data_IF_137192979488
#
_entry.id   IF_137192979488
#
_cell.length_a   1.000
_cell.length_b   1.000
_cell.length_c   1.000
_cell.angle_alpha   90.00
_cell.angle_beta   90.00
_cell.angle_gamma   90.00
#
_symmetry.space_group_name_H-M   'P 1'
#
loop_
_entity.id
_entity.type
_entity.pdbx_description
1 polymer ?
#
# COMPACT_ATOMS: atom_id res chain seq x y z
N UNK A 1 17.64 19.63 6.16
CA UNK A 1 19.09 19.19 5.88
C UNK A 1 19.94 17.76 5.92
N UNK A 2 20.59 17.23 5.54
CA UNK A 2 21.04 16.26 5.01
C UNK A 2 21.44 15.65 6.72
N UNK A 3 21.71 16.55 7.26
CA UNK A 3 22.93 16.73 8.61
C UNK A 3 21.70 16.34 9.53
N UNK A 4 20.51 16.89 9.67
CA UNK A 4 19.88 16.06 10.69
C UNK A 4 18.67 15.14 10.33
N UNK A 5 18.43 14.40 9.25
CA UNK A 5 17.78 13.07 8.78
C UNK A 5 18.99 12.23 9.26
N UNK A 6 20.02 12.69 9.27
CA UNK A 6 20.85 11.56 9.37
C UNK A 6 21.13 11.14 11.21
N UNK A 7 20.91 12.18 11.96
CA UNK A 7 20.94 12.14 13.07
C UNK A 7 19.50 11.55 13.63
N UNK A 8 18.28 11.94 13.08
CA UNK A 8 17.10 11.34 13.14
C UNK A 8 16.98 9.81 12.67
N UNK A 9 17.61 9.33 11.80
CA UNK A 9 17.80 7.75 11.55
C UNK A 9 18.88 7.02 12.57
N UNK A 10 19.80 7.29 13.45
CA UNK A 10 20.67 7.07 13.82
C UNK A 10 20.47 5.58 14.77
N UNK A 11 18.98 5.95 15.64
CA UNK A 11 18.52 4.79 16.30
C UNK A 11 18.10 3.67 15.25
N UNK A 12 17.20 3.67 14.43
CA UNK A 12 17.05 2.98 13.81
C UNK A 12 18.48 2.27 13.31
N UNK A 13 19.32 2.68 12.68
CA UNK A 13 20.01 2.01 12.06
C UNK A 13 21.27 1.19 12.63
N UNK A 14 20.97 1.73 13.71
CA UNK A 14 21.72 0.95 14.93
C UNK A 14 20.74 -0.42 15.63
N UNK A 15 19.92 -0.28 15.68
CA UNK A 15 18.46 -0.84 15.78
C UNK A 15 19.19 -2.01 14.75
N UNK A 16 18.65 -1.70 13.67
CA UNK A 16 18.90 -2.49 12.36
C UNK A 16 19.71 -3.47 12.45
N UNK A 17 20.93 -2.99 12.78
CA UNK A 17 22.18 -3.42 12.97
C UNK A 17 22.52 -4.04 14.17
N UNK A 18 21.60 -4.29 15.54
CA UNK A 18 22.05 -4.69 16.74
C UNK A 18 22.02 -6.03 17.14
N UNK A 19 22.04 -6.21 18.02
CA UNK A 19 21.93 -7.75 18.42
C UNK A 19 20.27 -8.48 18.58
N UNK A 20 20.81 -9.55 17.57
CA UNK A 20 19.17 -10.36 17.23
C UNK A 20 18.70 -11.07 18.90
N UNK A 21 17.81 -11.20 19.26
CA UNK A 21 16.67 -12.04 19.80
C UNK A 21 15.74 -12.51 19.26
N UNK A 22 15.47 -13.84 19.36
CA UNK A 22 14.95 -14.11 18.37
C UNK A 22 13.23 -14.32 19.24
N UNK A 23 12.36 -14.03 18.95
CA UNK A 23 10.69 -13.64 19.10
C UNK A 23 10.09 -14.73 18.38
N UNK A 24 8.87 -15.33 19.15
CA UNK A 24 8.01 -16.50 19.25
C UNK A 24 7.03 -15.95 20.33
N UNK A 25 6.01 -15.97 19.50
CA UNK A 25 4.31 -15.55 20.43
C UNK A 25 3.19 -16.59 19.47
N UNK A 26 2.53 -17.30 21.00
CA UNK A 26 1.21 -17.92 20.14
C UNK A 26 0.19 -17.54 21.42
N UNK A 27 -1.01 -17.05 20.93
CA UNK A 27 -2.52 -16.50 21.73
C UNK A 27 -3.51 -17.05 20.99
N UNK A 28 -4.50 -18.08 21.41
CA UNK A 28 -5.80 -17.69 20.92
C UNK A 28 -6.46 -16.45 21.35
N UNK A 29 -7.06 -16.04 20.13
CA UNK A 29 -7.55 -14.51 20.12
C UNK A 29 -9.52 -14.47 19.84
N UNK A 30 -9.86 -16.17 19.92
CA UNK A 30 -11.52 -16.21 20.14
C UNK A 30 -11.77 -15.40 18.92
N UNK A 31 -13.06 -14.61 20.04
CA UNK A 31 -13.72 -13.50 18.92
C UNK A 31 -12.87 -12.28 18.52
N UNK A 32 -12.09 -11.81 18.57
CA UNK A 32 -11.46 -10.24 18.42
C UNK A 32 -11.30 -10.02 17.76
N UNK A 33 -11.64 -9.23 16.10
CA UNK A 33 -12.22 -9.02 15.40
C UNK A 33 -10.68 -7.53 15.27
N UNK A 34 -10.48 -6.68 16.06
CA UNK A 34 -9.66 -5.45 15.47
C UNK A 34 -8.33 -5.72 15.48
N UNK A 35 -7.28 -5.25 14.85
CA UNK A 35 -6.00 -5.25 14.93
C UNK A 35 -5.63 -3.70 14.96
N UNK A 36 -5.01 -3.87 16.53
CA UNK A 36 -4.26 -2.82 16.58
C UNK A 36 -2.99 -2.72 16.74
N UNK A 37 -2.09 -2.55 15.55
CA UNK A 37 -0.64 -2.82 15.31
C UNK A 37 0.30 -1.68 15.22
N UNK A 38 1.49 -1.51 16.56
CA UNK A 38 2.35 -0.24 16.34
C UNK A 38 3.37 -0.91 16.21
N UNK A 39 3.95 -0.40 15.42
CA UNK A 39 5.47 -1.14 15.04
C UNK A 39 6.83 0.02 14.57
N UNK A 40 7.53 0.21 15.38
CA UNK A 40 8.41 1.97 15.22
C UNK A 40 9.30 1.27 13.91
N UNK A 41 9.95 0.07 13.88
CA UNK A 41 10.96 -0.08 13.44
C UNK A 41 10.72 -1.48 12.68
N UNK A 42 11.07 -1.93 11.22
CA UNK A 42 11.43 -3.59 11.07
C UNK A 42 10.74 -3.85 9.43
N UNK A 43 10.11 -4.88 9.57
CA UNK A 43 9.46 -5.52 9.00
C UNK A 43 8.24 -6.25 9.21
N UNK A 44 7.01 -6.12 9.06
CA UNK A 44 5.91 -6.99 9.61
C UNK A 44 5.14 -7.76 8.16
N UNK A 45 5.10 -8.67 8.40
CA UNK A 45 4.12 -10.07 7.13
C UNK A 45 3.39 -10.05 8.09
N UNK A 46 2.00 -10.13 7.54
CA UNK A 46 0.58 -10.58 7.95
C UNK A 46 0.11 -11.55 6.75
N UNK A 47 -0.54 -12.80 7.51
CA UNK A 47 -0.62 -13.70 7.03
C UNK A 47 -2.07 -14.21 7.96
N UNK A 48 -2.71 -14.88 6.83
CA UNK A 48 -3.63 -15.87 7.87
C UNK A 48 -3.76 -17.39 7.61
N UNK A 49 -4.09 -17.77 8.21
CA UNK A 49 -3.63 -19.43 8.25
C UNK A 49 -5.41 -19.98 8.99
N UNK A 50 -5.14 -21.18 8.98
CA UNK A 50 -6.78 -22.16 9.69
C UNK A 50 -6.60 -21.87 10.86
N UNK A 51 -7.73 -22.00 11.49
CA UNK A 51 -7.22 -22.06 13.51
C UNK A 51 -7.52 -20.83 13.82
N UNK A 52 -7.53 -20.63 15.59
CA UNK A 52 -7.97 -19.81 15.94
C UNK A 52 -6.68 -19.01 16.97
N UNK A 53 -5.20 -19.78 16.65
CA UNK A 53 -4.48 -18.94 17.03
C UNK A 53 -3.42 -18.05 16.42
N UNK A 54 -3.42 -16.90 17.01
CA UNK A 54 -2.63 -15.97 16.14
C UNK A 54 -0.64 -16.39 16.86
N UNK A 55 -0.04 -16.36 15.87
CA UNK A 55 1.51 -16.65 16.03
C UNK A 55 2.55 -15.41 15.42
N UNK A 56 3.37 -15.10 16.26
CA UNK A 56 4.41 -14.35 15.77
C UNK A 56 5.45 -15.27 15.79
N UNK A 57 6.29 -14.99 14.45
CA UNK A 57 7.40 -15.87 14.17
C UNK A 57 8.37 -14.75 13.90
N UNK A 58 9.78 -14.70 14.41
CA UNK A 58 10.61 -14.24 14.25
C UNK A 58 12.21 -13.65 14.45
N UNK A 59 11.95 -11.97 14.65
CA UNK A 59 13.55 -11.77 15.59
C UNK A 59 12.99 -10.62 15.64
N UNK A 60 13.76 -10.07 17.06
CA UNK A 60 13.92 -8.51 17.44
C UNK A 60 15.58 -8.44 17.22
N UNK A 61 15.79 -6.84 17.10
CA UNK A 61 17.17 -6.62 17.18
C UNK A 61 17.40 -5.54 18.10
N UNK A 62 18.49 -5.51 18.81
CA UNK A 62 18.17 -4.05 20.18
C UNK A 62 19.70 -3.49 19.61
N UNK A 63 19.81 -2.79 19.62
CA UNK A 63 21.02 -1.71 19.46
C UNK A 63 21.66 -1.91 20.59
N UNK A 64 23.49 -2.06 20.31
CA UNK A 64 24.16 -2.39 21.48
C UNK A 64 24.22 -1.16 22.18
N UNK A 65 24.01 -1.26 23.53
CA UNK A 65 24.78 -0.13 24.22
C UNK A 65 26.16 -0.75 25.51
N UNK A 66 26.75 0.47 25.49
CA UNK A 66 28.29 0.00 25.99
C UNK A 66 28.03 -0.18 27.35
N UNK A 67 27.25 -1.17 27.89
CA UNK A 67 27.55 -1.77 28.46
C UNK A 67 27.80 -3.57 28.69
N UNK A 68 28.86 -3.65 29.86
CA UNK A 68 29.49 -5.18 29.73
C UNK A 68 28.51 -6.09 29.27
N UNK A 69 27.06 -6.09 30.46
CA UNK A 69 26.15 -7.00 30.92
C UNK A 69 24.62 -6.41 30.06
N UNK A 70 24.61 -6.02 28.78
CA UNK A 70 23.04 -5.77 28.16
C UNK A 70 22.51 -7.38 27.91
N UNK A 71 21.22 -7.13 28.86
CA UNK A 71 20.86 -7.82 28.69
C UNK A 71 19.43 -7.50 27.59
N UNK A 72 19.23 -7.88 26.01
CA UNK A 72 18.95 -7.82 25.18
C UNK A 72 17.55 -8.29 25.52
N UNK A 73 17.17 -9.44 25.43
CA UNK A 73 15.95 -10.26 25.40
C UNK A 73 15.11 -9.50 26.90
N UNK A 74 15.69 -9.17 27.61
CA UNK A 74 14.57 -8.41 28.91
C UNK A 74 14.16 -6.89 27.97
N UNK A 75 15.35 -6.48 27.74
CA UNK A 75 14.76 -5.17 26.53
C UNK A 75 13.43 -5.30 25.68
N UNK A 76 13.79 -6.49 25.27
CA UNK A 76 12.67 -6.25 23.98
C UNK A 76 11.69 -6.63 24.83
N UNK A 77 11.87 -7.54 25.92
CA UNK A 77 10.11 -8.28 26.97
C UNK A 77 9.78 -7.37 27.62
N UNK A 78 10.40 -6.08 27.85
CA UNK A 78 9.57 -4.79 28.72
C UNK A 78 9.49 -3.66 27.86
N UNK A 79 9.59 -3.73 26.44
CA UNK A 79 9.69 -3.09 25.07
C UNK A 79 8.01 -3.31 24.15
N UNK A 80 8.16 -4.94 24.07
CA UNK A 80 7.03 -5.29 23.28
C UNK A 80 6.25 -5.81 23.57
N UNK A 81 4.48 -4.83 23.53
CA UNK A 81 3.52 -6.17 24.27
C UNK A 81 2.98 -6.21 23.29
N UNK A 82 2.44 -7.50 23.37
CA UNK A 82 1.63 -8.23 22.20
C UNK A 82 0.62 -9.44 23.24
N UNK A 83 -0.67 -8.76 22.89
CA UNK A 83 -1.93 -9.67 23.22
C UNK A 83 -3.26 -9.14 22.71
N UNK A 84 -4.37 -9.80 23.23
CA UNK A 84 -5.67 -9.76 23.43
C UNK A 84 -6.33 -8.73 24.50
N UNK A 85 -7.21 -7.97 24.21
CA UNK A 85 -7.86 -6.77 24.92
C UNK A 85 -9.08 -6.34 24.13
N UNK A 86 -10.06 -7.37 25.51
CA UNK A 86 -11.79 -7.20 24.90
C UNK A 86 -11.65 -7.42 23.28
N UNK A 87 -11.85 -6.83 22.78
CA UNK A 87 -12.03 -7.17 21.14
C UNK A 87 -10.67 -6.98 20.28
N UNK A 88 -9.79 -6.37 20.64
CA UNK A 88 -8.29 -5.94 20.32
C UNK A 88 -7.20 -6.99 20.41
N UNK A 89 -6.72 -7.17 19.06
CA UNK A 89 -5.13 -8.04 19.19
C UNK A 89 -4.74 -6.84 19.07
N UNK A 90 -3.59 -6.54 20.05
CA UNK A 90 -2.68 -5.49 20.25
C UNK A 90 -1.09 -5.79 20.05
N UNK A 91 -0.52 -5.07 18.91
CA UNK A 91 1.17 -4.97 19.30
C UNK A 91 1.37 -3.94 18.91
N UNK A 92 2.25 -3.67 20.21
CA UNK A 92 3.06 -2.48 20.64
C UNK A 92 4.40 -2.45 20.89
N UNK A 93 5.50 -2.40 19.76
CA UNK A 93 6.91 -1.84 19.57
C UNK A 93 7.32 -0.65 18.68
N UNK A 94 7.00 0.09 20.23
CA UNK A 94 7.06 2.38 19.67
C UNK A 94 9.01 2.57 20.38
N UNK A 95 9.44 1.51 20.42
CA UNK A 95 11.07 1.84 20.96
C UNK A 95 11.74 1.61 19.55
N UNK A 96 12.21 3.24 19.68
CA UNK A 96 13.52 3.19 18.38
C UNK A 96 14.62 2.52 18.27
N UNK A 97 15.07 1.94 19.05
CA UNK A 97 16.07 1.21 20.10
C UNK A 97 15.84 -0.75 19.72
N UNK A 98 14.46 -0.90 18.90
CA UNK A 98 13.68 -2.43 19.09
C UNK A 98 13.66 -2.34 17.21
N UNK A 99 14.07 -3.11 16.37
CA UNK A 99 13.68 -3.34 15.36
C UNK A 99 13.05 -4.85 15.48
N UNK A 100 12.15 -5.44 14.67
CA UNK A 100 11.52 -6.33 14.31
C UNK A 100 11.40 -6.48 13.45
N UNK A 101 11.87 -8.23 12.68
CA UNK A 101 11.53 -8.81 11.46
C UNK A 101 11.02 -9.71 11.99
N UNK A 102 9.57 -9.82 11.62
CA UNK A 102 8.09 -10.88 11.88
C UNK A 102 7.23 -11.12 10.67
N UNK A 103 6.83 -12.55 11.16
CA UNK A 103 5.86 -12.85 9.95
C UNK A 103 5.09 -13.11 11.36
N UNK A 104 3.29 -12.50 11.44
CA UNK A 104 2.34 -12.72 12.22
C UNK A 104 1.60 -13.87 11.03
N UNK A 105 0.69 -14.30 11.76
CA UNK A 105 0.02 -15.79 11.14
C UNK A 105 -1.47 -15.64 12.21
N UNK A 106 -2.22 -15.01 11.40
CA UNK A 106 -3.83 -14.36 11.89
C UNK A 106 -4.37 -15.65 11.91
N UNK A 107 -5.76 -16.07 12.57
CA UNK A 107 -6.78 -17.17 11.77
C UNK A 107 -7.47 -16.49 10.75
N UNK A 108 -7.89 -17.33 9.97
CA UNK A 108 -9.03 -17.34 8.57
C UNK A 108 -10.21 -16.66 9.66
N UNK A 109 -10.70 -15.39 9.21
CA UNK A 109 -11.87 -14.63 9.43
C UNK A 109 -11.82 -13.03 8.57
N UNK A 110 -13.07 -12.60 9.07
CA UNK A 110 -13.51 -11.07 8.85
C UNK A 110 -13.07 -10.26 9.58
N UNK A 111 -12.27 -9.76 9.87
CA UNK A 111 -11.58 -8.57 10.79
C UNK A 111 -12.26 -7.01 10.62
N UNK A 112 -13.48 -6.67 11.63
CA UNK A 112 -13.83 -5.42 11.85
C UNK A 112 -13.16 -4.52 11.50
N UNK A 113 -11.78 -4.30 11.79
CA UNK A 113 -10.80 -3.07 11.25
C UNK A 113 -9.77 -3.36 11.66
N UNK A 114 -8.65 -2.71 10.83
CA UNK A 114 -7.24 -3.56 10.79
C UNK A 114 -6.28 -1.92 10.79
N UNK A 115 -5.76 -1.94 11.64
CA UNK A 115 -5.01 -0.70 11.64
C UNK A 115 -3.03 -1.44 12.32
N UNK A 116 -2.52 -0.88 11.28
CA UNK A 116 -1.10 -0.59 11.52
C UNK A 116 -0.35 0.91 10.95
N UNK A 117 0.33 0.85 12.35
CA UNK A 117 1.57 2.16 12.42
C UNK A 117 2.59 1.57 12.10
N UNK A 118 3.40 2.81 11.57
CA UNK A 118 4.89 2.24 11.88
C UNK A 118 5.86 3.11 11.54
N UNK A 119 7.20 3.86 11.95
CA UNK A 119 8.09 4.94 11.78
C UNK A 119 8.91 4.54 10.57
N UNK A 120 9.67 3.58 10.77
CA UNK A 120 10.44 3.02 9.60
C UNK A 120 10.23 1.53 9.27
N UNK A 121 9.10 1.20 8.82
CA UNK A 121 8.38 0.32 8.78
C UNK A 121 7.95 -0.36 7.18
N UNK A 122 8.33 -1.94 6.56
CA UNK A 122 7.93 -1.99 6.03
C UNK A 122 6.70 -2.83 6.13
N UNK A 123 5.11 -2.84 5.55
CA UNK A 123 4.23 -3.66 5.74
C UNK A 123 4.09 -4.71 4.62
N UNK A 124 3.99 -6.10 4.58
CA UNK A 124 3.29 -7.03 3.80
C UNK A 124 2.14 -8.00 4.26
N UNK A 125 0.99 -7.40 3.72
CA UNK A 125 -0.10 -8.21 4.08
C UNK A 125 -0.35 -9.37 2.67
N UNK A 126 -1.45 -10.32 3.18
CA UNK A 126 -1.42 -11.47 2.36
C UNK A 126 -2.44 -12.23 3.10
N UNK A 127 -3.60 -12.45 2.07
CA UNK A 127 -4.91 -13.54 1.75
C UNK A 127 -5.88 -12.67 3.38
N UNK A 128 -5.95 -11.47 3.42
CA UNK A 128 -6.51 -10.84 4.66
C UNK A 128 -7.75 -10.76 3.88
N UNK A 129 -8.90 -10.55 5.17
CA UNK A 129 -10.05 -10.45 4.91
C UNK A 129 -10.93 -9.73 5.71
N UNK A 130 -11.19 -8.38 5.67
CA UNK A 130 -11.86 -7.33 6.58
C UNK A 130 -12.71 -6.46 6.07
N UNK A 131 -13.12 -5.18 6.89
CA UNK A 131 -13.90 -4.42 6.63
C UNK A 131 -12.80 -2.82 6.02
N UNK A 132 -12.89 -2.50 7.00
CA UNK A 132 -12.34 -1.61 7.09
C UNK A 132 -10.74 -1.71 7.80
N UNK A 133 -10.20 -1.23 6.80
CA UNK A 133 -8.37 -0.47 7.16
C UNK A 133 -7.37 0.45 6.70
N UNK A 134 -6.59 1.11 8.17
CA UNK A 134 -5.91 2.41 8.17
C UNK A 134 -4.59 1.71 7.96
N UNK A 135 -3.88 2.26 7.39
CA UNK A 135 -2.04 1.73 7.52
C UNK A 135 -1.58 3.42 7.41
N UNK A 136 -0.32 3.56 8.33
CA UNK A 136 0.20 4.63 8.34
C UNK A 136 1.79 4.19 8.21
N UNK A 137 2.51 4.78 7.54
CA UNK A 137 4.17 4.93 7.52
C UNK A 137 4.66 5.67 7.46
N UNK A 138 5.89 6.60 7.84
CA UNK A 138 6.49 7.15 7.58
C UNK A 138 7.43 7.04 6.45
N UNK A 139 8.56 5.98 6.60
CA UNK A 139 9.53 5.53 5.94
C UNK A 139 9.31 3.74 5.99
N UNK A 140 8.64 3.60 4.68
CA UNK A 140 8.49 2.32 3.98
C UNK A 140 7.71 1.73 3.45
N UNK A 141 7.60 0.51 2.53
CA UNK A 141 6.74 0.17 1.54
C UNK A 141 5.33 -0.47 2.12
N UNK A 142 4.41 -0.54 1.92
CA UNK A 142 3.17 -1.07 1.88
C UNK A 142 3.25 -1.75 0.64
N UNK A 143 2.88 -3.18 1.21
CA UNK A 143 2.23 -4.38 0.04
C UNK A 143 1.35 -4.88 0.81
N UNK A 144 0.05 -5.18 -0.12
CA UNK A 144 -1.05 -5.83 -0.29
C UNK A 144 -0.86 -6.74 -1.33
N UNK A 145 -1.31 -8.12 -1.20
CA UNK A 145 -2.02 -8.76 -1.98
C UNK A 145 -3.12 -9.89 -1.53
N UNK A 146 -4.10 -9.99 -2.59
CA UNK A 146 -4.90 -11.20 -2.24
C UNK A 146 -5.98 -10.79 -1.16
N UNK A 147 -6.08 -9.07 -0.57
CA UNK A 147 -6.44 -8.21 0.57
C UNK A 147 -7.90 -8.33 -0.23
N UNK A 148 -8.48 -8.30 1.16
CA UNK A 148 -10.23 -7.72 0.61
C UNK A 148 -10.96 -7.06 1.70
N UNK A 149 -12.16 -6.26 1.49
CA UNK A 149 -12.72 -5.14 1.99
C UNK A 149 -13.70 -4.13 1.86
N UNK A 150 -13.84 -3.67 2.40
CA UNK A 150 -14.92 -2.39 1.92
C UNK A 150 -14.23 -1.16 1.82
N UNK A 151 -13.12 -0.61 2.95
CA UNK A 151 -12.59 0.79 2.59
C UNK A 151 -11.37 0.37 3.43
N UNK A 152 -10.07 1.02 2.65
CA UNK A 152 -9.01 0.37 2.32
C UNK A 152 -8.30 2.47 2.53
N UNK A 153 -7.54 3.09 3.19
CA UNK A 153 -6.98 3.73 3.84
C UNK A 153 -5.43 3.85 4.31
N UNK A 154 -4.38 4.00 3.07
CA UNK A 154 -3.11 3.74 3.52
C UNK A 154 -2.51 5.42 3.27
N UNK A 155 -1.48 5.33 3.62
CA UNK A 155 -0.73 7.16 3.79
C UNK A 155 1.08 6.38 3.74
N UNK A 156 2.08 6.99 3.25
CA UNK A 156 3.42 6.91 3.37
C UNK A 156 3.93 8.03 3.32
N UNK A 157 5.16 8.38 4.03
CA UNK A 157 5.87 9.72 3.65
C UNK A 157 6.58 9.40 2.45
N UNK A 158 7.66 8.51 2.54
CA UNK A 158 8.72 7.82 1.87
C UNK A 158 8.44 6.30 1.84
N UNK A 159 8.17 5.95 0.57
CA UNK A 159 7.94 4.56 0.52
C UNK A 159 6.87 4.61 -1.00
N UNK A 160 6.56 2.79 -1.46
CA UNK A 160 5.85 2.70 -2.43
C UNK A 160 4.66 2.28 -1.83
N UNK A 161 3.09 2.62 -2.47
CA UNK A 161 2.35 1.40 -2.26
C UNK A 161 2.27 0.60 -3.15
N UNK A 162 2.11 -0.97 -2.97
CA UNK A 162 2.13 -1.87 -3.97
C UNK A 162 1.09 -2.90 -3.79
N UNK A 163 -0.14 -2.88 -4.98
CA UNK A 163 -1.26 -3.29 -4.64
C UNK A 163 -1.79 -3.93 -5.86
N UNK A 164 -1.71 -5.46 -5.27
CA UNK A 164 -1.71 -7.21 -6.11
C UNK A 164 -3.11 -7.32 -6.01
N UNK A 165 -4.12 -7.83 -6.72
CA UNK A 165 -5.27 -8.87 -6.42
C UNK A 165 -6.05 -7.95 -5.32
N UNK A 166 -6.94 -6.38 -5.16
CA UNK A 166 -7.35 -6.30 -4.51
C UNK A 166 -8.67 -6.33 -4.26
N UNK A 167 -9.60 -6.39 -3.71
CA UNK A 167 -11.12 -6.31 -3.64
C UNK A 167 -11.62 -5.37 -2.90
N UNK A 168 -11.88 -4.06 -3.06
CA UNK A 168 -12.43 -3.06 -1.90
C UNK A 168 -14.04 -2.24 -2.37
N UNK A 169 -14.79 -2.05 -2.04
CA UNK A 169 -15.63 -0.97 -2.34
C UNK A 169 -14.48 0.67 -2.49
N UNK A 170 -13.86 0.83 -1.49
CA UNK A 170 -13.05 2.24 -1.92
C UNK A 170 -11.77 1.84 -1.52
N UNK A 171 -10.68 2.69 -2.39
CA UNK A 171 -9.47 2.86 -1.75
C UNK A 171 -9.40 4.07 -2.07
N UNK A 172 -8.18 4.65 -0.86
CA UNK A 172 -7.81 5.88 -0.76
C UNK A 172 -6.23 5.83 -0.25
N UNK A 173 -5.22 6.38 -1.04
CA UNK A 173 -3.99 6.23 -0.50
C UNK A 173 -3.09 7.53 -0.95
N UNK A 174 -2.10 7.23 -0.53
CA UNK A 174 -1.58 8.80 -0.82
C UNK A 174 0.17 8.36 -0.18
N UNK A 175 0.98 8.93 -1.02
CA UNK A 175 2.55 9.13 -0.69
C UNK A 175 3.18 10.09 -1.21
N UNK A 176 3.97 10.61 0.47
CA UNK A 176 4.63 11.81 -0.44
C UNK A 176 5.82 11.43 -1.39
N UNK A 177 6.84 10.71 -1.52
CA UNK A 177 8.09 10.37 -2.04
C UNK A 177 7.43 8.61 -2.38
N UNK A 178 7.45 8.13 -3.24
CA UNK A 178 7.19 6.73 -3.86
C UNK A 178 6.08 6.46 -4.54
N UNK A 179 6.36 5.21 -5.48
CA UNK A 179 5.10 5.05 -6.72
C UNK A 179 3.37 4.51 -5.68
N UNK A 180 2.45 4.34 -6.88
CA UNK A 180 1.37 3.84 -6.24
C UNK A 180 0.92 3.03 -7.62
N UNK A 181 0.80 1.97 -7.14
CA UNK A 181 0.30 0.54 -8.23
C UNK A 181 -0.62 0.05 -7.73
N UNK A 182 -2.12 0.10 -8.34
CA UNK A 182 -3.17 -0.29 -8.25
C UNK A 182 -3.51 -1.65 -9.43
N UNK A 183 -3.70 -3.01 -8.57
CA UNK A 183 -4.08 -3.67 -9.25
C UNK A 183 -5.30 -4.39 -8.75
N UNK A 184 -6.83 -4.78 -8.98
CA UNK A 184 -7.63 -5.12 -8.19
C UNK A 184 -8.99 -4.65 -8.66
N UNK A 185 -10.01 -5.15 -7.73
CA UNK A 185 -11.87 -4.56 -8.04
C UNK A 185 -11.96 -3.65 -6.97
N UNK A 186 -12.60 -2.45 -7.41
CA UNK A 186 -12.81 -1.59 -6.83
C UNK A 186 -13.98 -1.04 -7.31
N UNK A 187 -14.74 -0.39 -6.54
CA UNK A 187 -15.86 0.92 -7.26
C UNK A 187 -15.53 2.00 -7.25
N UNK A 188 -14.48 2.92 -6.33
CA UNK A 188 -14.04 4.19 -6.51
C UNK A 188 -12.70 3.99 -6.21
N UNK A 189 -11.42 4.81 -6.12
CA UNK A 189 -10.31 5.27 -5.81
C UNK A 189 -9.76 6.57 -5.93
N UNK A 190 -8.91 7.20 -5.22
CA UNK A 190 -7.96 8.19 -4.84
C UNK A 190 -6.87 7.88 -4.55
N UNK A 191 -6.25 8.19 -5.38
CA UNK A 191 -4.72 8.04 -5.21
C UNK A 191 -3.60 9.41 -5.48
N UNK A 192 -2.79 9.30 -4.65
CA UNK A 192 -2.14 10.64 -4.56
C UNK A 192 -0.75 10.50 -4.31
N UNK A 193 0.07 11.24 -4.80
CA UNK A 193 1.60 11.57 -4.81
C UNK A 193 1.95 12.80 -5.01
N UNK A 194 3.17 13.40 -4.46
CA UNK A 194 3.88 14.22 -4.54
C UNK A 194 4.68 14.66 -5.40
N UNK A 195 6.05 13.20 -5.02
CA UNK A 195 7.05 12.87 -6.10
C UNK A 195 6.96 11.34 -6.43
N UNK A 196 6.13 11.01 -7.42
CA UNK A 196 6.44 9.54 -7.59
C UNK A 196 5.12 8.94 -8.60
N UNK A 197 5.50 8.19 -9.69
CA UNK A 197 4.52 7.69 -10.77
C UNK A 197 2.87 7.08 -10.13
N UNK A 198 2.03 6.89 -11.03
CA UNK A 198 1.14 5.96 -10.16
C UNK A 198 0.60 5.50 -11.54
N UNK A 199 0.08 4.18 -11.16
CA UNK A 199 0.01 3.28 -12.33
C UNK A 199 -1.35 2.85 -11.66
N UNK A 200 -2.72 2.86 -12.68
CA UNK A 200 -3.41 1.61 -12.06
C UNK A 200 -4.62 1.00 -13.19
N UNK A 201 -4.86 -0.38 -13.05
CA UNK A 201 -5.65 -0.91 -14.08
C UNK A 201 -7.25 -1.07 -13.54
N UNK A 202 -7.50 -0.43 -14.87
CA UNK A 202 -9.26 -0.83 -14.59
C UNK A 202 -9.80 -1.89 -15.24
N UNK A 203 -9.77 -3.02 -14.68
CA UNK A 203 -9.75 -4.18 -15.38
C UNK A 203 -11.49 -4.62 -14.97
N UNK A 204 -12.05 -3.88 -13.99
CA UNK A 204 -13.45 -4.35 -14.21
C UNK A 204 -14.55 -3.58 -14.02
N UNK A 205 -15.54 -4.08 -14.69
CA UNK A 205 -16.82 -3.03 -15.14
C UNK A 205 -17.87 -2.65 -13.73
N UNK A 206 -16.79 -3.07 -12.86
CA UNK A 206 -18.08 -2.59 -11.21
C UNK A 206 -17.48 -1.08 -10.83
N UNK A 207 -16.32 -0.89 -12.00
CA UNK A 207 -15.47 0.49 -11.58
C UNK A 207 -16.35 1.23 -11.58
N UNK A 208 -16.72 2.67 -11.13
CA UNK A 208 -17.27 3.91 -11.28
C UNK A 208 -16.15 5.12 -11.28
N UNK A 209 -15.61 5.30 -10.35
CA UNK A 209 -14.38 6.22 -10.51
C UNK A 209 -13.30 6.11 -10.20
N UNK A 210 -12.79 6.55 -10.80
CA UNK A 210 -10.86 6.95 -10.65
C UNK A 210 -10.22 8.19 -10.75
N UNK A 211 -9.76 8.80 -9.74
CA UNK A 211 -8.96 9.70 -9.40
C UNK A 211 -7.77 10.08 -8.91
N UNK A 212 -6.92 10.49 -10.06
CA UNK A 212 -5.36 10.05 -9.70
C UNK A 212 -4.71 11.27 -10.21
N UNK A 213 -3.88 11.46 -9.25
CA UNK A 213 -3.04 12.54 -8.78
C UNK A 213 -1.57 12.59 -8.56
N UNK A 214 -0.74 12.90 -9.12
CA UNK A 214 0.58 13.05 -8.75
C UNK A 214 1.37 14.66 -9.33
N UNK A 215 1.91 14.94 -8.01
CA UNK A 215 2.70 16.57 -8.73
C UNK A 215 3.94 16.43 -9.90
N UNK A 216 4.68 15.92 -8.92
CA UNK A 216 6.29 15.21 -10.12
C UNK A 216 6.18 13.85 -10.53
N UNK A 217 5.46 13.18 -11.63
CA UNK A 217 5.64 11.99 -11.89
C UNK A 217 4.42 11.89 -13.15
N UNK A 218 5.01 10.15 -13.20
CA UNK A 218 3.99 9.89 -14.78
C UNK A 218 2.50 9.20 -13.83
N UNK A 219 1.59 9.59 -15.01
CA UNK A 219 0.11 8.56 -14.46
C UNK A 219 0.24 7.37 -15.71
N UNK A 220 0.09 6.41 -15.63
CA UNK A 220 -0.25 5.52 -16.76
C UNK A 220 -1.85 4.69 -15.55
N UNK A 221 -2.94 5.38 -16.95
CA UNK A 221 -4.09 3.71 -16.81
C UNK A 221 -4.03 3.08 -17.81
N UNK A 222 -4.32 1.82 -17.29
CA UNK A 222 -4.72 0.81 -18.13
C UNK A 222 -6.57 0.37 -17.83
N UNK A 223 -7.01 0.26 -19.47
CA UNK A 223 -8.07 -0.22 -19.24
C UNK A 223 -8.16 -1.63 -19.87
N UNK A 224 -8.82 -2.33 -19.31
CA UNK A 224 -9.63 -3.78 -19.73
C UNK A 224 -10.55 -3.55 -20.98
N UNK A 225 -10.41 -4.22 -22.38
CA UNK A 225 -11.09 -4.26 -22.99
C UNK A 225 -12.39 -4.21 -23.02
N UNK A 226 -12.95 -5.05 -22.51
CA UNK A 226 -14.22 -5.14 -22.01
C UNK A 226 -15.08 -3.97 -21.65
N UNK A 227 -14.14 -3.35 -20.85
CA UNK A 227 -14.51 -1.73 -20.08
C UNK A 227 -14.52 -0.88 -20.96
N UNK A 228 -14.87 0.29 -20.74
CA UNK A 228 -15.28 1.63 -20.92
C UNK A 228 -14.63 2.48 -20.33
N UNK A 229 -14.66 3.37 -20.73
CA UNK A 229 -13.61 5.05 -19.93
C UNK A 229 -14.36 6.34 -20.48
N UNK A 230 -14.61 6.69 -19.73
CA UNK A 230 -14.31 8.43 -19.74
C UNK A 230 -13.34 9.08 -19.10
N UNK A 231 -12.32 9.62 -19.88
CA UNK A 231 -11.00 10.11 -18.76
C UNK A 231 -10.60 12.15 -19.31
N UNK A 232 -10.79 12.60 -17.60
CA UNK A 232 -10.56 13.52 -18.12
C UNK A 232 -8.97 13.73 -17.77
N UNK A 233 -8.16 14.30 -18.63
CA UNK A 233 -6.72 13.97 -18.42
C UNK A 233 -6.01 15.66 -18.47
N UNK A 234 -4.91 15.91 -17.61
CA UNK A 234 -4.42 17.12 -17.50
C UNK A 234 -2.88 16.60 -16.94
N UNK A 235 -1.90 17.61 -17.57
CA UNK A 235 -0.49 18.06 -17.34
C UNK A 235 -0.41 19.46 -17.95
N UNK A 236 0.46 19.93 -17.08
CA UNK A 236 1.21 21.11 -17.28
C UNK A 236 2.43 21.03 -17.69
N UNK A 237 3.43 20.35 -17.74
CA UNK A 237 4.60 20.07 -18.00
C UNK A 237 4.87 18.67 -18.51
N UNK A 238 4.81 18.51 -19.51
CA UNK A 238 4.38 17.10 -19.87
C UNK A 238 3.39 16.76 -21.46
N UNK A 239 3.21 15.38 -21.69
CA UNK A 239 2.48 15.15 -22.42
C UNK A 239 1.56 14.15 -22.57
N UNK A 240 0.28 13.87 -23.21
CA UNK A 240 -0.68 12.89 -23.11
C UNK A 240 -0.48 11.91 -24.22
N UNK A 241 -0.38 10.81 -24.02
CA UNK A 241 -0.76 9.82 -25.03
C UNK A 241 -1.72 9.00 -24.79
N UNK A 242 -2.48 8.56 -26.01
CA UNK A 242 -3.39 7.63 -25.71
C UNK A 242 -3.43 7.19 -27.21
N UNK A 243 -4.22 5.84 -27.79
CA UNK A 243 -4.26 5.21 -28.74
C UNK A 243 -5.65 5.79 -29.44
N UNK A 244 -6.02 6.99 -30.13
CA UNK A 244 -6.46 7.38 -31.04
C UNK A 244 -7.90 6.31 -32.03
N UNK A 245 -7.21 5.17 -32.09
CA UNK A 245 -8.26 3.83 -32.88
C UNK A 245 -8.94 3.20 -31.40
N UNK A 246 -8.69 3.27 -30.13
CA UNK A 246 -9.23 2.95 -29.21
C UNK A 246 -10.30 4.04 -28.54
N UNK A 247 -9.61 5.20 -28.40
CA UNK A 247 -10.47 6.68 -27.55
C UNK A 247 -10.65 7.80 -28.32
N UNK A 248 -11.88 8.13 -28.40
CA UNK A 248 -12.19 9.33 -28.94
C UNK A 248 -11.80 10.38 -28.70
N UNK A 249 -11.41 11.52 -28.91
CA UNK A 249 -11.14 12.49 -28.64
C UNK A 249 -12.49 13.48 -28.71
N UNK A 250 -13.09 13.42 -27.53
CA UNK A 250 -13.96 14.68 -27.21
C UNK A 250 -13.42 15.86 -27.45
N UNK A 251 -12.65 16.69 -26.41
CA UNK A 251 -12.05 17.89 -26.13
C UNK A 251 -10.61 17.47 -26.13
N UNK A 252 -10.01 18.47 -26.50
CA UNK A 252 -8.74 18.32 -26.32
C UNK A 252 -7.63 19.94 -26.52
N UNK A 253 -7.19 20.07 -25.38
CA UNK A 253 -6.29 21.67 -25.35
C UNK A 253 -4.60 21.21 -25.47
N UNK A 254 -4.34 22.17 -25.78
CA UNK A 254 -2.89 22.58 -26.17
C UNK A 254 -2.18 23.91 -26.16
N UNK A 255 -1.76 24.38 -25.31
CA UNK A 255 -1.29 25.83 -24.75
C UNK A 255 0.02 26.01 -24.04
N UNK A 256 0.98 26.30 -23.68
CA UNK A 256 2.39 26.88 -23.31
C UNK A 256 1.91 26.35 -21.92
N UNK A 257 1.28 26.20 -20.98
CA UNK A 257 1.35 26.14 -19.62
C UNK A 257 0.30 24.81 -19.27
N UNK A 258 -0.86 24.21 -20.23
CA UNK A 258 -1.58 23.47 -20.07
C UNK A 258 -1.73 22.18 -21.13
N UNK A 259 -2.01 20.98 -21.06
CA UNK A 259 -2.49 20.19 -21.96
C UNK A 259 -3.32 19.14 -20.80
N UNK A 260 -4.43 19.44 -22.18
CA UNK A 260 -5.59 18.55 -21.81
C UNK A 260 -6.82 17.91 -22.48
N UNK A 261 -7.08 16.85 -21.95
CA UNK A 261 -7.87 16.04 -23.11
C UNK A 261 -9.07 15.28 -22.63
N UNK A 262 -10.06 15.35 -22.85
CA UNK A 262 -11.10 14.38 -22.65
C UNK A 262 -11.00 13.15 -23.81
N UNK A 263 -11.44 12.31 -23.39
CA UNK A 263 -10.86 10.83 -24.46
C UNK A 263 -12.43 9.94 -23.78
N UNK A 264 -12.73 9.22 -24.60
CA UNK A 264 -13.81 8.30 -24.35
C UNK A 264 -13.67 6.94 -24.68
N UNK A 265 -14.05 5.78 -24.58
CA UNK A 265 -14.42 4.52 -24.82
C UNK A 265 -15.27 4.00 -24.69
N UNK A 266 -16.32 3.32 -25.35
CA UNK A 266 -17.65 3.46 -25.38
C UNK A 266 -18.15 2.11 -24.86
N UNK A 267 -18.78 1.72 -24.05
CA UNK A 267 -18.96 0.11 -23.40
C UNK A 267 -20.12 0.24 -22.52
N UNK A 268 -20.60 -1.15 -22.16
CA UNK A 268 -22.02 -1.14 -21.47
C UNK A 268 -21.49 -0.56 -19.76
N UNK A 269 -19.76 -0.94 -19.41
CA UNK A 269 -19.47 0.13 -18.22
C UNK A 269 -18.49 1.27 -18.34
N UNK A 270 -18.72 2.20 -17.84
CA UNK A 270 -18.33 3.49 -18.45
C UNK A 270 -17.39 4.39 -16.92
N UNK A 271 -16.57 3.75 -16.11
CA UNK A 271 -15.75 4.32 -15.15
C UNK A 271 -15.07 5.70 -15.55
N UNK A 272 -15.41 6.75 -14.91
CA UNK A 272 -14.70 8.04 -14.87
C UNK A 272 -13.53 8.31 -14.27
N UNK A 273 -12.75 8.46 -15.24
CA UNK A 273 -11.14 8.78 -14.80
C UNK A 273 -11.04 9.89 -14.59
N UNK A 274 -10.44 10.79 -13.72
CA UNK A 274 -9.95 11.96 -13.38
C UNK A 274 -8.60 12.28 -13.06
N UNK A 275 -7.58 11.97 -13.84
CA UNK A 275 -5.96 11.75 -13.89
C UNK A 275 -4.99 13.40 -13.87
N UNK A 276 -4.33 13.72 -12.96
CA UNK A 276 -3.83 14.60 -13.18
C UNK A 276 -2.39 15.08 -12.48
N UNK A 277 -1.70 15.61 -13.33
CA UNK A 277 0.34 16.09 -13.06
C UNK A 277 0.92 17.16 -13.04
N UNK A 278 1.34 17.89 -12.57
CA UNK A 278 2.09 18.71 -12.91
C UNK A 278 2.89 18.94 -13.89
N UNK A 279 4.39 17.60 -13.31
CA UNK A 279 5.14 17.78 -14.32
C UNK A 279 5.70 16.35 -14.36
N UNK A 280 5.23 15.43 -15.58
CA UNK A 280 5.01 14.45 -16.27
C UNK A 280 3.84 14.37 -17.36
N UNK A 281 3.99 12.85 -17.63
CA UNK A 281 3.54 12.67 -18.56
C UNK A 281 1.83 11.70 -18.45
N UNK A 282 1.64 11.66 -19.72
CA UNK A 282 -0.49 10.99 -18.85
C UNK A 282 -0.33 9.75 -19.95
N UNK A 283 -0.13 8.41 -19.86
CA UNK A 283 -0.80 7.64 -20.56
C UNK A 283 -1.93 6.91 -20.15
N UNK A 284 -3.15 6.82 -21.29
CA UNK A 284 -4.13 5.71 -21.11
C UNK A 284 -3.75 4.92 -21.98
N UNK A 285 -4.04 3.44 -21.81
CA UNK A 285 -3.94 2.44 -22.95
C UNK A 285 -4.52 1.81 -22.35
N UNK A 286 -5.24 0.81 -23.40
CA UNK A 286 -5.95 -0.55 -23.37
C UNK A 286 -5.03 -1.85 -23.24
N UNK A 287 -4.93 -2.48 -22.22
CA UNK A 287 -4.31 -3.81 -21.89
C UNK A 287 -4.78 -4.72 -23.38
N UNK A 288 -4.04 -5.14 -23.75
CA UNK A 288 -4.00 -6.20 -24.40
C UNK A 288 -4.41 -8.10 -23.95
N UNK A 289 -5.48 -8.75 -24.27
CA UNK A 289 -6.07 -9.83 -23.72
C UNK A 289 -4.33 -10.61 -24.12
N UNK A 290 -4.56 -11.78 -22.98
CA UNK A 290 -3.15 -12.65 -23.52
C UNK A 290 -4.03 -13.88 -24.32
N UNK A 291 -3.70 -13.36 -25.85
CA UNK A 291 -4.10 -14.43 -26.57
C UNK A 291 -2.51 -15.59 -27.05
N UNK A 292 -1.73 -15.61 -26.01
CA UNK A 292 -0.47 -16.56 -25.80
C UNK A 292 -0.92 -18.05 -25.91
N UNK A 293 -1.81 -18.45 -25.44
CA UNK A 293 -2.50 -19.51 -24.07
C UNK A 293 -3.48 -20.39 -25.24
N UNK A 294 -3.91 -19.61 -26.95
CA UNK A 294 -3.89 -20.74 -27.60
C UNK A 294 -3.61 -20.93 -28.72
N UNK A 295 -2.48 -21.63 -28.55
CA UNK A 295 -1.66 -22.89 -29.71
C UNK A 295 -0.80 -23.67 -29.05
N UNK A 296 -1.54 -24.62 -28.56
CA UNK A 296 -0.87 -26.18 -28.32
C UNK A 296 -2.14 -26.58 -28.19
N UNK A 297 -2.53 -27.18 -29.98
CA UNK A 297 -3.47 -28.40 -29.58
C UNK A 297 -3.52 -29.00 -30.49
#
# INVERSE_FOLDING_TARGET
>A
SVIQNTEANMPYLEAKNGKKVPYHFHQVIDDASILDFKVANGIVRVKTVPGNTMTIEGNCRVAAQDEEFFDAEGFVRDRVKVGVDDDKIVIKSVSKRVYCDWTISLPQKVYDYVAIKGLNTTLHLKELEGKDYYFEVDNGDIRLKDVKGVLLEAETVNGNLKYEHLEFKDIVSETVNGNIHLDGKFLGTKLEAVTGNIKVAVAHPETKKVDVETVNGNIKIEVAEEVGLEAEIETSLGSIHFDETVFEVIRQTKDLAERSALIRKTRNSMPRVVAETTTGNIQVNQLQSDTSSKKEG
#
